data_IF_230412307288
#
_entry.id   IF_230412307288
#
_cell.length_a   1.000
_cell.length_b   1.000
_cell.length_c   1.000
_cell.angle_alpha   90.00
_cell.angle_beta   90.00
_cell.angle_gamma   90.00
#
_symmetry.space_group_name_H-M   'P 1'
#
loop_
_entity.id
_entity.type
_entity.pdbx_description
1 polymer ?
#
# COMPACT_ATOMS: atom_id res chain seq x y z
N UNK A 1 11.45 9.74 84.45
CA UNK A 1 10.40 8.92 84.74
C UNK A 1 9.31 8.83 83.32
N UNK A 2 9.39 8.89 82.19
CA UNK A 2 8.09 8.75 81.36
C UNK A 2 8.52 7.77 80.20
N UNK A 3 8.05 7.25 79.94
CA UNK A 3 7.93 5.92 78.73
C UNK A 3 7.72 6.71 77.85
N UNK A 4 8.65 6.51 76.81
CA UNK A 4 7.93 7.22 74.92
C UNK A 4 8.85 5.72 74.03
N UNK A 5 8.69 4.84 74.39
CA UNK A 5 9.34 3.73 72.97
C UNK A 5 8.33 3.57 72.18
N UNK A 6 7.08 4.32 72.07
CA UNK A 6 5.95 3.71 71.26
C UNK A 6 5.79 4.77 69.83
N UNK A 7 6.43 5.78 69.60
CA UNK A 7 6.67 6.26 68.47
C UNK A 7 7.27 6.18 66.98
N UNK A 8 8.37 5.62 67.68
CA UNK A 8 9.57 4.82 66.33
C UNK A 8 8.32 3.32 65.68
N UNK A 9 7.56 2.88 65.95
CA UNK A 9 6.71 1.74 65.72
C UNK A 9 5.74 1.80 64.52
N UNK A 10 5.15 3.33 64.60
CA UNK A 10 4.17 3.79 63.61
C UNK A 10 4.49 4.20 62.03
N UNK A 11 6.15 4.59 62.20
CA UNK A 11 6.36 5.70 61.64
C UNK A 11 7.19 4.68 60.33
N UNK A 12 7.44 3.51 60.50
CA UNK A 12 8.06 2.51 59.80
C UNK A 12 6.94 1.62 59.01
N UNK A 13 5.87 1.44 60.00
CA UNK A 13 4.56 0.53 58.66
C UNK A 13 3.65 2.00 57.62
N UNK A 14 3.65 3.09 57.67
CA UNK A 14 3.06 3.89 57.18
C UNK A 14 3.69 3.92 55.87
N UNK A 15 5.17 4.39 56.15
CA UNK A 15 6.16 4.35 54.92
C UNK A 15 6.29 3.27 53.85
N UNK A 16 5.73 1.46 54.50
CA UNK A 16 6.16 0.56 53.78
C UNK A 16 4.79 0.25 53.17
N UNK A 17 3.69 1.08 53.50
CA UNK A 17 2.24 0.66 52.46
C UNK A 17 3.18 1.96 51.52
N UNK A 18 3.14 2.83 51.61
CA UNK A 18 3.61 3.75 50.62
C UNK A 18 4.82 3.34 49.63
N UNK A 19 5.65 2.90 50.05
CA UNK A 19 6.42 1.91 49.20
C UNK A 19 5.75 0.92 48.13
N UNK A 20 5.71 0.02 48.97
CA UNK A 20 4.39 -1.41 48.07
C UNK A 20 3.58 -1.03 47.30
N UNK A 21 3.04 0.80 47.29
CA UNK A 21 1.75 1.03 46.11
C UNK A 21 2.41 1.87 45.11
N UNK A 22 3.91 1.81 45.27
CA UNK A 22 4.37 2.65 43.61
C UNK A 22 5.53 1.47 43.15
N UNK A 23 5.03 0.23 44.03
CA UNK A 23 6.03 -0.40 42.87
C UNK A 23 4.41 -1.46 42.05
N UNK A 24 3.68 -1.16 42.24
CA UNK A 24 2.89 -1.83 42.08
C UNK A 24 2.02 -1.22 40.63
N UNK A 25 2.14 0.01 40.47
CA UNK A 25 2.36 0.08 38.44
C UNK A 25 3.32 -0.93 37.93
N UNK A 26 2.31 -1.49 37.92
CA UNK A 26 2.98 -2.88 36.95
C UNK A 26 2.79 -2.90 35.39
N UNK A 27 3.96 -1.63 35.10
CA UNK A 27 3.59 -1.81 33.35
C UNK A 27 3.37 -2.83 32.92
N UNK A 28 1.66 -2.62 32.40
CA UNK A 28 1.26 -3.79 31.38
C UNK A 28 2.42 -3.14 30.31
N UNK A 29 3.07 -4.08 30.04
CA UNK A 29 4.29 -4.37 29.32
C UNK A 29 2.84 -4.49 28.01
N UNK A 30 1.94 -4.32 27.40
CA UNK A 30 1.04 -5.35 26.12
C UNK A 30 1.55 -5.98 25.43
N UNK A 31 1.76 -7.41 25.49
CA UNK A 31 2.29 -8.39 24.86
C UNK A 31 1.44 -8.88 23.80
N UNK A 32 1.35 -8.15 22.40
CA UNK A 32 1.04 -8.30 21.23
C UNK A 32 1.42 -9.20 20.95
N UNK A 33 0.48 -10.43 20.87
CA UNK A 33 0.98 -11.79 19.79
C UNK A 33 1.74 -11.43 18.85
N UNK A 34 2.76 -12.43 18.61
CA UNK A 34 3.63 -12.01 17.03
C UNK A 34 2.20 -12.47 16.25
N UNK A 35 2.14 -11.24 15.31
CA UNK A 35 1.17 -11.41 14.13
C UNK A 35 1.16 -12.54 13.15
N UNK A 36 0.72 -13.06 12.59
CA UNK A 36 0.94 -13.73 11.48
C UNK A 36 1.23 -13.12 10.12
N UNK A 37 1.66 -13.97 9.35
CA UNK A 37 2.11 -13.37 7.77
C UNK A 37 1.06 -12.81 6.91
N UNK A 38 -0.15 -13.19 7.46
CA UNK A 38 -1.51 -12.60 6.60
C UNK A 38 -2.10 -11.64 7.64
N UNK A 39 -2.19 -11.39 8.74
CA UNK A 39 -2.65 -10.00 9.62
C UNK A 39 -1.81 -9.19 8.80
N UNK A 40 -0.07 -9.40 9.18
CA UNK A 40 0.67 -8.43 8.65
C UNK A 40 0.65 -7.86 7.62
N UNK A 41 0.64 -8.71 6.46
CA UNK A 41 0.22 -8.14 5.17
C UNK A 41 -1.32 -7.68 5.02
N UNK A 42 -1.74 -8.15 5.44
CA UNK A 42 -3.33 -7.21 5.64
C UNK A 42 -3.70 -6.08 5.72
N UNK A 43 -2.64 -5.56 7.15
CA UNK A 43 -2.40 -4.18 7.81
C UNK A 43 -1.15 -3.23 6.92
N UNK A 44 -0.88 -3.97 6.21
CA UNK A 44 0.34 -3.38 5.35
C UNK A 44 -0.82 -3.16 4.32
N UNK A 45 -2.10 -3.72 3.70
CA UNK A 45 -2.86 -3.16 2.45
C UNK A 45 -3.96 -1.90 3.02
N UNK A 46 -4.12 -2.39 4.41
CA UNK A 46 -5.32 -1.12 4.89
C UNK A 46 -4.20 0.13 5.10
N UNK A 47 -2.98 0.21 5.38
CA UNK A 47 -2.44 1.09 6.36
C UNK A 47 -2.38 2.16 4.99
N UNK A 48 -3.12 3.18 4.97
CA UNK A 48 -3.62 4.45 4.15
C UNK A 48 -2.07 5.27 3.74
N UNK A 49 -1.80 5.81 2.84
CA UNK A 49 -0.85 6.70 1.79
C UNK A 49 -1.45 7.71 3.09
N UNK A 50 -1.24 8.00 4.54
CA UNK A 50 -1.25 9.42 5.25
C UNK A 50 -0.07 9.85 5.45
N UNK A 51 -0.38 11.66 4.80
CA UNK A 51 0.74 12.06 5.26
C UNK A 51 0.95 12.36 6.74
N UNK A 52 2.47 12.13 6.84
CA UNK A 52 3.07 12.59 8.30
C UNK A 52 3.32 13.85 8.43
N UNK A 53 2.64 14.59 8.98
CA UNK A 53 3.44 16.40 9.36
C UNK A 53 2.34 17.23 9.17
N UNK A 54 2.70 18.38 9.23
CA UNK A 54 1.79 19.40 9.14
C UNK A 54 1.95 20.43 7.80
N UNK A 55 2.25 19.74 6.81
CA UNK A 55 1.97 20.01 5.11
C UNK A 55 0.32 19.55 4.81
N UNK A 56 -0.44 20.63 4.21
CA UNK A 56 -1.61 20.42 3.85
C UNK A 56 -1.70 19.62 2.50
N UNK A 57 -0.44 19.63 1.86
CA UNK A 57 -0.17 18.75 0.85
C UNK A 57 0.67 17.48 0.73
N UNK A 58 0.22 16.56 0.94
CA UNK A 58 1.67 15.34 0.58
C UNK A 58 2.55 14.90 -0.08
N UNK A 59 3.52 14.87 0.54
CA UNK A 59 4.58 14.14 -0.88
C UNK A 59 4.33 12.45 -1.04
N UNK A 60 3.18 12.77 -2.16
CA UNK A 60 2.84 11.46 -2.76
C UNK A 60 4.43 10.66 -3.01
N UNK A 61 5.48 10.94 -3.60
CA UNK A 61 6.79 10.30 -3.71
C UNK A 61 7.20 9.56 -2.95
N UNK A 62 7.09 10.33 -1.79
CA UNK A 62 8.02 10.06 -0.28
C UNK A 62 6.89 8.78 0.42
N UNK A 63 5.68 8.93 0.44
CA UNK A 63 4.57 8.16 0.63
C UNK A 63 4.39 6.93 0.24
N UNK A 64 4.48 6.25 -1.39
CA UNK A 64 4.75 5.49 -1.93
C UNK A 64 6.16 4.62 -1.82
N UNK A 65 7.43 5.46 -1.81
CA UNK A 65 8.46 4.82 -1.53
C UNK A 65 8.65 4.34 -0.30
N UNK A 66 8.09 4.50 0.67
CA UNK A 66 8.52 4.46 2.61
C UNK A 66 6.95 2.85 2.43
N UNK A 67 5.45 3.04 1.32
CA UNK A 67 5.61 2.04 1.52
C UNK A 67 5.67 0.66 0.87
N UNK A 68 6.28 1.44 -0.43
CA UNK A 68 7.30 0.14 -1.22
C UNK A 68 8.69 -0.47 0.16
N UNK A 69 9.16 0.12 0.54
CA UNK A 69 10.13 -0.33 1.47
C UNK A 69 9.36 -1.35 3.07
N UNK A 70 8.19 -0.86 2.87
CA UNK A 70 7.34 -1.50 4.40
C UNK A 70 6.97 -3.17 3.24
N UNK A 71 6.43 -3.47 2.13
CA UNK A 71 6.66 -4.78 1.42
C UNK A 71 7.99 -5.39 1.08
N UNK A 72 8.69 -4.31 0.94
CA UNK A 72 10.56 -4.93 0.69
C UNK A 72 10.46 -5.83 2.10
N UNK A 73 10.37 -5.53 2.84
CA UNK A 73 10.47 -5.39 4.34
C UNK A 73 9.66 -7.10 5.06
N UNK A 74 8.72 -6.57 4.31
CA UNK A 74 7.63 -8.19 4.02
C UNK A 74 7.95 -9.34 3.53
N UNK A 75 8.35 -8.75 2.31
CA UNK A 75 9.45 -9.92 1.81
C UNK A 75 10.21 -10.79 2.62
N UNK A 76 10.96 -10.24 2.53
CA UNK A 76 12.57 -10.22 3.34
C UNK A 76 12.20 -11.08 4.69
N UNK A 77 11.17 -10.54 5.40
CA UNK A 77 10.53 -11.84 6.68
C UNK A 77 10.28 -12.72 5.84
N UNK A 78 8.95 -12.68 5.29
CA UNK A 78 8.75 -14.08 4.90
C UNK A 78 8.59 -14.60 3.38
N UNK A 79 9.98 -15.04 3.24
CA UNK A 79 10.65 -15.17 1.67
C UNK A 79 9.74 -16.46 1.52
N UNK A 80 9.22 -17.35 2.12
CA UNK A 80 8.46 -18.84 1.96
C UNK A 80 6.96 -18.43 1.52
N UNK A 81 6.62 -17.07 2.55
CA UNK A 81 4.97 -16.86 2.25
C UNK A 81 4.28 -17.21 0.82
N UNK A 82 3.07 -17.55 1.06
CA UNK A 82 2.38 -17.94 -0.66
C UNK A 82 1.97 -16.06 -0.80
N UNK A 83 2.20 -14.99 0.35
CA UNK A 83 1.92 -13.89 -0.42
C UNK A 83 2.86 -13.39 -0.98
N UNK A 84 3.90 -13.44 -1.25
CA UNK A 84 5.36 -12.96 -1.58
C UNK A 84 4.67 -12.40 -3.22
N UNK A 85 4.30 -13.11 -3.91
CA UNK A 85 3.68 -12.97 -5.25
C UNK A 85 2.73 -11.50 -5.37
N UNK A 86 1.95 -11.72 -4.10
CA UNK A 86 0.93 -10.64 -4.48
C UNK A 86 1.85 -9.38 -3.68
N UNK A 87 2.83 -9.00 -2.51
CA UNK A 87 3.65 -8.21 -1.73
C UNK A 87 4.29 -7.59 -3.02
N UNK A 88 4.86 -8.41 -4.27
CA UNK A 88 5.50 -8.00 -5.11
C UNK A 88 4.46 -7.36 -6.03
N UNK A 89 3.26 -7.79 -6.63
CA UNK A 89 2.52 -7.05 -7.44
C UNK A 89 2.28 -5.46 -6.56
N UNK A 90 2.24 -5.47 -5.78
CA UNK A 90 1.39 -4.18 -5.12
C UNK A 90 2.73 -3.38 -5.38
N UNK A 91 3.91 -3.58 -4.66
CA UNK A 91 5.03 -2.76 -5.27
C UNK A 91 5.30 -2.48 -6.23
N UNK A 92 5.29 -3.17 -7.72
CA UNK A 92 4.89 -3.29 -8.77
C UNK A 92 4.08 -2.07 -9.19
N UNK A 93 2.85 -2.06 -8.87
CA UNK A 93 1.53 -1.27 -8.26
C UNK A 93 2.03 0.29 -7.90
N UNK A 94 2.22 0.27 -6.81
CA UNK A 94 3.14 1.59 -6.15
C UNK A 94 4.18 1.89 -7.10
N UNK A 95 5.08 1.48 -7.50
CA UNK A 95 6.19 1.99 -8.23
C UNK A 95 5.93 2.84 -9.69
N UNK A 96 4.56 2.37 -10.16
CA UNK A 96 3.89 3.17 -11.33
C UNK A 96 3.30 3.80 -11.26
N UNK A 97 2.73 4.20 -9.73
CA UNK A 97 2.12 5.32 -9.39
C UNK A 97 3.59 6.34 -8.81
N UNK A 98 4.75 6.58 -8.33
CA UNK A 98 5.70 7.03 -8.70
C UNK A 98 6.16 8.22 -9.42
N UNK A 99 6.13 9.59 -8.75
CA UNK A 99 5.99 10.67 -9.28
C UNK A 99 7.27 11.37 -9.75
N UNK A 100 7.93 11.95 -10.33
CA UNK A 100 9.20 12.78 -10.52
C UNK A 100 9.44 13.38 -9.78
N UNK A 101 10.61 13.70 -8.65
CA UNK A 101 10.68 14.30 -7.95
C UNK A 101 10.30 16.09 -7.82
N UNK A 102 10.04 16.70 -8.74
CA UNK A 102 9.93 18.25 -9.79
C UNK A 102 8.50 18.15 -9.20
N UNK A 103 7.45 17.18 -9.72
CA UNK A 103 5.63 16.83 -10.27
C UNK A 103 5.50 17.62 -8.63
N UNK A 104 5.97 17.31 -7.22
CA UNK A 104 5.88 17.59 -5.69
C UNK A 104 5.44 19.31 -6.28
N UNK A 105 6.29 20.06 -6.21
CA UNK A 105 5.75 21.79 -6.68
C UNK A 105 4.51 21.65 -7.37
N UNK A 106 4.59 21.53 -8.74
CA UNK A 106 3.17 21.37 -9.52
C UNK A 106 2.09 20.51 -8.53
N UNK A 107 2.09 19.58 -7.90
CA UNK A 107 0.67 19.00 -7.20
C UNK A 107 0.38 20.39 -6.53
N UNK A 108 1.43 20.74 -5.37
CA UNK A 108 1.34 21.78 -4.31
C UNK A 108 0.48 22.75 -5.07
N UNK A 109 1.01 23.27 -6.03
CA UNK A 109 0.14 24.82 -7.03
C UNK A 109 -0.92 24.24 -7.63
N UNK A 110 -1.76 22.92 -7.83
CA UNK A 110 -2.86 22.32 -7.83
C UNK A 110 -4.06 22.35 -6.77
N UNK A 111 -3.33 21.82 -5.48
CA UNK A 111 -3.92 22.11 -4.53
C UNK A 111 -4.03 23.42 -4.01
N UNK A 112 -3.27 24.24 -4.16
CA UNK A 112 -3.29 25.52 -3.47
C UNK A 112 -4.38 26.47 -4.70
N UNK A 113 -4.84 25.75 -5.84
CA UNK A 113 -5.63 26.61 -6.92
C UNK A 113 -6.87 25.97 -7.14
N UNK A 114 -6.67 24.13 -6.03
CA UNK A 114 -8.15 23.88 -6.03
C UNK A 114 -9.12 24.43 -4.53
N UNK A 115 -8.29 24.69 -3.80
CA UNK A 115 -8.47 25.39 -2.58
C UNK A 115 -8.99 26.73 -2.52
N UNK A 116 -8.47 27.74 -3.57
CA UNK A 116 -8.99 28.90 -3.36
C UNK A 116 -9.94 28.92 -4.38
N UNK A 117 -10.40 27.31 -5.29
CA UNK A 117 -11.91 27.83 -5.94
C UNK A 117 -12.53 27.11 -5.32
N UNK A 118 -13.02 26.87 -3.84
CA UNK A 118 -13.60 27.01 -3.23
C UNK A 118 -15.43 26.07 -3.66
N UNK A 119 -14.87 25.21 -3.97
CA UNK A 119 -15.94 24.37 -4.55
C UNK A 119 -16.87 24.80 -5.90
N UNK A 120 -16.25 25.39 -6.30
CA UNK A 120 -16.53 25.88 -8.12
C UNK A 120 -15.56 24.77 -9.07
N UNK A 121 -16.67 23.85 -9.69
CA UNK A 121 -16.53 23.40 -10.36
C UNK A 121 -15.36 23.36 -11.91
N UNK A 122 -15.63 24.40 -12.14
CA UNK A 122 -14.88 24.86 -13.48
C UNK A 122 -13.66 25.21 -12.97
N UNK A 123 -13.42 26.19 -12.02
CA UNK A 123 -12.04 26.25 -11.44
C UNK A 123 -11.15 25.10 -11.37
N UNK A 124 -11.82 23.95 -10.41
CA UNK A 124 -11.32 23.12 -10.01
C UNK A 124 -10.72 22.11 -11.04
N UNK A 125 -11.98 21.74 -12.41
CA UNK A 125 -11.27 21.06 -13.41
C UNK A 125 -10.27 21.77 -14.44
N UNK A 126 -10.19 22.84 -14.43
CA UNK A 126 -9.13 24.36 -14.67
C UNK A 126 -7.54 23.80 -13.70
N UNK A 127 -7.90 23.88 -12.81
CA UNK A 127 -6.10 23.79 -12.14
C UNK A 127 -6.02 22.26 -12.28
N UNK A 128 -6.80 21.20 -12.35
CA UNK A 128 -6.64 19.85 -12.86
C UNK A 128 -6.07 19.58 -13.98
N UNK A 129 -6.63 20.48 -15.20
CA UNK A 129 -6.02 20.24 -16.07
C UNK A 129 -4.70 21.38 -16.54
N UNK A 130 -4.70 22.84 -15.78
CA UNK A 130 -3.23 22.69 -15.77
C UNK A 130 -2.05 22.67 -15.62
N UNK A 131 -2.48 21.57 -14.52
CA UNK A 131 -1.68 20.55 -13.55
C UNK A 131 -0.96 19.32 -14.39
N UNK A 132 -1.84 18.91 -15.07
CA UNK A 132 -1.82 18.18 -16.26
C UNK A 132 -0.74 18.52 -17.74
N UNK A 133 -1.27 19.59 -18.05
CA UNK A 133 -1.15 19.88 -18.97
C UNK A 133 0.92 20.60 -19.16
N UNK A 134 1.10 21.20 -17.39
CA UNK A 134 2.45 21.59 -17.17
C UNK A 134 3.11 20.40 -16.99
N UNK A 135 2.74 19.65 -15.89
CA UNK A 135 3.66 18.36 -15.62
C UNK A 135 3.95 17.04 -16.71
N UNK A 136 2.94 17.34 -17.90
CA UNK A 136 3.29 16.42 -18.82
C UNK A 136 3.01 14.74 -18.56
N UNK A 137 4.06 13.57 -18.26
CA UNK A 137 3.72 12.50 -17.64
C UNK A 137 4.56 12.88 -16.59
N UNK A 138 3.88 12.74 -15.04
CA UNK A 138 4.30 12.85 -13.82
C UNK A 138 5.02 11.59 -13.58
N UNK A 139 4.89 10.71 -14.12
CA UNK A 139 5.24 9.52 -13.39
C UNK A 139 6.70 9.42 -13.50
N UNK A 140 7.76 8.92 -12.59
CA UNK A 140 9.32 8.47 -12.79
C UNK A 140 9.82 7.33 -13.64
N UNK A 141 10.27 7.81 -14.63
CA UNK A 141 10.91 6.54 -15.24
C UNK A 141 11.45 5.39 -14.85
N UNK A 142 12.31 6.05 -13.65
CA UNK A 142 13.69 4.88 -13.00
C UNK A 142 12.46 3.79 -12.63
N UNK A 143 11.37 4.27 -11.37
CA UNK A 143 10.60 3.60 -10.83
C UNK A 143 9.56 2.35 -12.06
N UNK A 144 8.56 3.50 -12.85
CA UNK A 144 8.11 2.76 -14.33
C UNK A 144 8.97 1.31 -14.87
N UNK A 145 10.03 1.84 -14.91
CA UNK A 145 11.09 0.62 -15.65
C UNK A 145 11.40 -0.19 -14.32
N UNK A 146 11.64 -0.32 -13.03
CA UNK A 146 11.28 -1.24 -12.14
C UNK A 146 10.32 -1.63 -12.13
N UNK A 147 9.13 -1.61 -12.01
CA UNK A 147 7.60 -2.08 -12.06
C UNK A 147 7.59 -3.17 -12.91
N UNK A 148 8.40 -2.07 -14.49
CA UNK A 148 8.38 -3.20 -15.58
C UNK A 148 8.78 -4.61 -15.12
N UNK A 149 9.40 -4.38 -14.84
CA UNK A 149 10.87 -5.75 -14.48
C UNK A 149 10.52 -6.57 -13.52
N UNK A 150 9.66 -6.11 -12.45
CA UNK A 150 9.26 -6.51 -11.30
C UNK A 150 8.19 -7.42 -11.87
N UNK A 151 6.56 -6.92 -13.26
CA UNK A 151 5.77 -7.60 -13.15
C UNK A 151 6.38 -8.51 -14.41
N UNK A 152 7.75 -8.44 -14.51
CA UNK A 152 7.77 -9.55 -15.71
C UNK A 152 8.52 -10.80 -14.95
N UNK A 153 9.11 -10.68 -13.76
CA UNK A 153 9.35 -11.48 -12.72
C UNK A 153 8.12 -12.24 -12.06
N UNK A 154 7.24 -11.43 -11.93
CA UNK A 154 5.35 -12.22 -11.19
C UNK A 154 5.39 -13.33 -12.43
N UNK A 155 5.19 -12.72 -13.76
CA UNK A 155 4.89 -13.49 -14.81
C UNK A 155 5.61 -14.71 -14.81
N UNK A 156 7.19 -15.03 -15.03
CA UNK A 156 8.08 -15.89 -15.10
C UNK A 156 7.79 -17.14 -13.52
N UNK A 157 8.01 -16.41 -12.74
CA UNK A 157 8.25 -17.14 -11.38
C UNK A 157 6.81 -17.28 -10.49
N UNK A 158 6.12 -16.69 -10.76
CA UNK A 158 4.25 -16.19 -9.75
C UNK A 158 3.48 -16.53 -10.51
N UNK A 159 3.86 -16.84 -11.70
CA UNK A 159 2.45 -16.59 -12.88
C UNK A 159 1.54 -17.47 -12.66
N UNK A 160 1.08 -18.84 -12.03
CA UNK A 160 -0.36 -19.70 -11.82
C UNK A 160 -0.30 -19.15 -9.91
N UNK A 161 0.35 -18.62 -9.32
CA UNK A 161 0.00 -18.67 -8.08
C UNK A 161 -1.19 -17.94 -7.71
N UNK A 162 -2.06 -18.45 -7.30
CA UNK A 162 -3.72 -17.63 -6.83
C UNK A 162 -2.83 -16.13 -6.11
N UNK A 163 -4.19 -15.54 -6.24
CA UNK A 163 -3.94 -13.57 -5.54
C UNK A 163 -4.94 -14.24 -4.37
N UNK A 164 -3.93 -12.83 -3.14
CA UNK A 164 -4.91 -13.01 -2.10
C UNK A 164 -5.02 -11.44 -2.60
N UNK A 165 -6.16 -11.08 -2.21
CA UNK A 165 -7.14 -9.77 -2.42
C UNK A 165 -8.19 -8.99 -1.60
N UNK A 166 -8.64 -8.09 -1.61
CA UNK A 166 -9.64 -7.70 -0.56
C UNK A 166 -10.48 -7.59 -2.00
N UNK A 167 -11.65 -8.33 -1.47
CA UNK A 167 -12.91 -8.90 -2.52
C UNK A 167 -13.82 -7.89 -2.18
N UNK A 168 -14.18 -7.25 -1.20
CA UNK A 168 -15.07 -6.16 -0.80
C UNK A 168 -14.31 -4.97 -0.05
N UNK A 169 -13.86 -4.00 -0.72
CA UNK A 169 -13.66 -2.30 0.33
C UNK A 169 -14.64 -2.08 1.44
N UNK A 170 -15.97 -2.38 1.52
CA UNK A 170 -16.97 -2.47 2.46
C UNK A 170 -17.48 -3.16 3.21
N UNK A 171 -16.71 -4.62 2.72
CA UNK A 171 -16.75 -5.71 3.75
C UNK A 171 -15.58 -5.88 4.49
N UNK A 172 -14.52 -5.95 3.64
CA UNK A 172 -13.01 -6.10 4.18
C UNK A 172 -12.46 -7.37 4.22
N UNK A 173 -12.84 -8.63 3.52
CA UNK A 173 -12.18 -9.37 3.71
C UNK A 173 -11.20 -10.10 2.97
N UNK A 174 -10.04 -10.17 3.23
CA UNK A 174 -9.23 -10.97 2.24
C UNK A 174 -9.22 -12.24 2.40
N UNK A 175 -9.21 -12.69 1.07
CA UNK A 175 -9.33 -14.38 0.45
C UNK A 175 -8.53 -14.34 -0.90
N UNK A 176 -7.94 -15.60 -0.92
CA UNK A 176 -7.10 -15.97 -2.03
C UNK A 176 -8.89 -16.25 -3.57
N UNK A 177 -8.66 -15.23 -4.27
CA UNK A 177 -9.51 -15.06 -5.52
C UNK A 177 -9.09 -16.18 -6.31
N UNK A 178 -10.10 -16.71 -7.64
CA UNK A 178 -10.08 -17.30 -8.66
C UNK A 178 -9.30 -16.57 -9.94
N UNK A 179 -7.98 -16.19 -9.55
CA UNK A 179 -6.82 -14.96 -10.36
C UNK A 179 -5.53 -15.55 -10.41
N UNK A 180 -4.81 -16.01 -11.50
CA UNK A 180 -3.71 -16.29 -11.65
C UNK A 180 -3.02 -14.77 -11.23
N UNK A 181 -2.07 -14.57 -10.33
CA UNK A 181 -0.88 -13.34 -10.38
C UNK A 181 -0.11 -12.88 -11.59
N UNK A 182 0.35 -13.66 -12.32
CA UNK A 182 0.42 -13.78 -13.69
C UNK A 182 0.00 -13.04 -14.71
N UNK A 183 -1.68 -13.53 -14.75
CA UNK A 183 -2.39 -13.13 -15.88
C UNK A 183 -2.39 -11.31 -15.66
N UNK A 184 -3.12 -11.04 -14.34
CA UNK A 184 -3.17 -9.60 -13.87
C UNK A 184 -1.85 -9.28 -14.10
N UNK A 185 -0.85 -9.46 -13.99
CA UNK A 185 0.80 -9.03 -13.96
C UNK A 185 0.91 -8.30 -15.69
N UNK A 186 0.62 -9.58 -16.44
CA UNK A 186 1.13 -9.37 -18.15
C UNK A 186 -0.07 -8.47 -18.33
N UNK A 187 -1.20 -8.15 -17.65
CA UNK A 187 -2.51 -6.89 -18.22
C UNK A 187 -1.69 -5.73 -17.39
N UNK A 188 -0.94 -5.61 -16.73
CA UNK A 188 0.03 -4.25 -16.41
C UNK A 188 0.50 -4.11 -17.01
N UNK A 189 1.78 -5.07 -17.60
CA UNK A 189 2.54 -4.87 -18.50
C UNK A 189 2.33 -4.10 -20.08
N UNK A 190 0.58 -4.87 -20.46
CA UNK A 190 0.00 -4.68 -21.76
C UNK A 190 -0.41 -2.97 -21.64
N UNK A 191 -0.70 -2.18 -20.50
CA UNK A 191 -1.00 -0.89 -20.24
C UNK A 191 0.45 0.15 -20.80
N UNK A 192 0.07 1.10 -21.64
CA UNK A 192 0.99 1.40 -22.36
C UNK A 192 1.76 1.08 -23.84
N UNK A 193 1.99 -0.64 -23.95
CA UNK A 193 2.42 -1.19 -25.22
C UNK A 193 1.20 -0.34 -26.69
N UNK A 194 2.17 -1.02 -27.37
CA UNK A 194 1.49 -0.72 -28.98
C UNK A 194 -0.08 -1.96 -28.94
N UNK A 195 -0.74 -1.63 -29.71
CA UNK A 195 -2.01 -2.19 -29.74
C UNK A 195 -1.94 -4.10 -30.09
N UNK A 196 -0.81 -3.98 -31.00
CA UNK A 196 -0.57 -5.47 -31.57
C UNK A 196 0.27 -6.31 -30.39
N UNK A 197 1.34 -5.59 -29.71
CA UNK A 197 1.52 -5.98 -28.39
C UNK A 197 0.60 -6.41 -27.28
N UNK A 198 0.01 -5.24 -27.29
CA UNK A 198 -1.41 -5.68 -26.43
C UNK A 198 -2.09 -6.75 -26.79
N UNK A 199 -2.54 -6.77 -27.81
CA UNK A 199 -3.29 -8.10 -28.60
C UNK A 199 -3.10 -9.20 -28.18
N UNK A 200 -1.41 -9.64 -28.54
CA UNK A 200 -0.64 -10.28 -27.76
C UNK A 200 -0.90 -11.08 -26.63
N UNK A 201 -0.42 -9.95 -25.96
CA UNK A 201 -0.84 -10.29 -24.37
C UNK A 201 -1.70 -10.40 -23.80
N UNK A 202 -2.89 -9.84 -24.27
CA UNK A 202 -4.21 -10.12 -24.24
C UNK A 202 -4.65 -11.65 -24.24
N UNK A 203 -4.44 -11.86 -25.81
CA UNK A 203 -4.91 -13.31 -26.20
C UNK A 203 -4.31 -14.63 -25.23
N UNK A 204 -2.93 -14.11 -25.12
CA UNK A 204 -1.88 -15.20 -23.86
C UNK A 204 -2.64 -15.24 -22.66
N UNK A 205 -3.36 -13.75 -21.46
CA UNK A 205 -3.62 -13.97 -21.10
C UNK A 205 -4.90 -15.12 -20.71
N UNK A 206 -5.93 -15.03 -21.84
CA UNK A 206 -7.29 -15.80 -21.92
C UNK A 206 -6.79 -17.12 -22.11
N UNK A 207 -5.46 -17.48 -22.94
CA UNK A 207 -5.32 -19.02 -23.34
C UNK A 207 -4.55 -19.79 -21.57
N UNK A 208 -3.75 -19.10 -21.54
CA UNK A 208 -2.63 -19.69 -20.05
C UNK A 208 -3.35 -19.07 -18.98
N UNK A 209 -3.91 -18.25 -18.32
CA UNK A 209 -4.25 -18.17 -17.12
C UNK A 209 -5.75 -17.81 -16.63
N UNK A 210 -6.07 -18.22 -15.20
CA UNK A 210 -7.05 -18.47 -15.01
C UNK A 210 -7.06 -16.75 -14.38
N UNK A 211 -8.57 -16.51 -14.60
CA UNK A 211 -8.93 -14.44 -14.82
C UNK A 211 -10.11 -14.99 -13.50
N UNK A 212 -10.68 -13.62 -12.98
CA UNK A 212 -11.84 -13.56 -12.70
C UNK A 212 -12.84 -12.91 -13.65
N UNK A 213 -14.13 -12.89 -14.01
CA UNK A 213 -14.75 -12.88 -15.00
C UNK A 213 -15.18 -11.65 -15.12
N UNK A 214 -15.09 -10.73 -14.37
CA UNK A 214 -15.04 -9.23 -14.75
C UNK A 214 -13.71 -8.47 -15.59
N UNK A 215 -12.86 -9.41 -15.10
CA UNK A 215 -11.28 -9.03 -15.70
C UNK A 215 -11.00 -9.19 -17.35
N UNK A 216 -11.99 -11.00 -17.29
CA UNK A 216 -11.38 -11.99 -18.52
C UNK A 216 -12.75 -10.78 -19.69
N UNK A 217 -13.81 -10.22 -19.40
CA UNK A 217 -14.71 -9.48 -19.96
C UNK A 217 -13.94 -8.52 -20.25
N UNK A 218 -12.74 -7.11 -19.78
CA UNK A 218 -12.26 -6.42 -20.50
C UNK A 218 -11.14 -6.99 -21.34
N UNK A 219 -10.82 -7.67 -21.48
CA UNK A 219 -9.48 -8.60 -22.21
C UNK A 219 -10.23 -9.26 -23.33
N UNK A 220 -11.31 -9.81 -23.23
CA UNK A 220 -12.12 -10.32 -24.12
C UNK A 220 -12.83 -9.04 -25.24
N UNK A 221 -13.26 -7.97 -24.58
CA UNK A 221 -14.21 -7.06 -25.54
C UNK A 221 -12.46 -6.55 -26.54
N UNK A 222 -11.70 -6.22 -25.40
CA UNK A 222 -10.79 -5.49 -26.36
C UNK A 222 -9.66 -6.60 -27.77
N UNK A 223 -9.99 -7.49 -27.33
CA UNK A 223 -9.67 -8.87 -28.47
C UNK A 223 -10.85 -9.02 -29.03
N UNK A 224 -11.82 -8.91 -29.48
CA UNK A 224 -12.79 -8.57 -30.13
C UNK A 224 -12.73 -7.59 -31.06
N UNK A 225 -12.47 -6.08 -30.11
CA UNK A 225 -12.93 -5.06 -31.33
C UNK A 225 -11.14 -4.76 -31.83
N UNK A 226 -10.19 -5.23 -31.58
CA UNK A 226 -8.75 -5.14 -32.12
C UNK A 226 -7.87 -5.91 -32.94
N UNK A 227 -8.71 -6.63 -32.75
CA UNK A 227 -8.17 -8.48 -33.50
C UNK A 227 -8.64 -9.00 -34.65
N UNK A 228 -9.10 -8.25 -35.29
CA UNK A 228 -9.43 -8.37 -36.40
C UNK A 228 -8.45 -7.98 -37.99
#
# INVERSE_FOLDING_TARGET
>A
MLKAPVFRLLLGTVLMVFVLSFLGVTSYVYYEPPKDEYTEYEELVYEMLSPQGDSSVPDYRDLYLKKIAKYEAFIKKYPKSPLVSEAKLRIAELYRDVDRAEIYTYRKEMFDCVTRANFDVATEEFCIADFYRRSGNPRDPLYFAKAQKLLEEIVRDYGHNQRYALTDPGQGRFEYINEDAGGYALYLLSQGKSPEEKLKNYRKILKEYRVRPEFKKVVEDYVRNYGK
#
